data_IF_705547755288
#
_entry.id   IF_705547755288
#
_cell.length_a   1.000
_cell.length_b   1.000
_cell.length_c   1.000
_cell.angle_alpha   90.00
_cell.angle_beta   90.00
_cell.angle_gamma   90.00
#
_symmetry.space_group_name_H-M   'P 1'
#
loop_
_entity.id
_entity.type
_entity.pdbx_description
1 polymer ?
#
# COMPACT_ATOMS: atom_id res chain seq x y z
N UNK A 1 -26.38 38.19 20.86
CA UNK A 1 -26.03 37.09 19.87
C UNK A 1 -24.51 36.92 20.78
N UNK A 2 -23.69 35.92 20.97
CA UNK A 2 -22.94 35.88 21.87
C UNK A 2 -21.19 35.55 20.78
N UNK A 3 -20.75 36.69 20.59
CA UNK A 3 -19.46 36.46 19.67
C UNK A 3 -18.54 35.58 20.76
N UNK A 4 -18.75 35.08 21.74
CA UNK A 4 -17.25 34.68 22.86
C UNK A 4 -17.34 32.89 22.44
N UNK A 5 -17.89 32.32 21.92
CA UNK A 5 -18.15 30.86 22.05
C UNK A 5 -16.37 29.94 20.84
N UNK A 6 -15.57 31.17 20.86
CA UNK A 6 -14.59 30.68 19.93
C UNK A 6 -13.42 29.87 20.88
N UNK A 7 -13.40 28.27 20.70
CA UNK A 7 -12.23 27.77 21.26
C UNK A 7 -11.13 28.24 21.66
N UNK A 8 -10.67 27.90 22.95
CA UNK A 8 -8.97 28.54 23.19
C UNK A 8 -8.51 27.92 22.06
N UNK A 9 -7.25 28.51 22.39
CA UNK A 9 -5.94 28.22 21.32
C UNK A 9 -5.38 26.60 21.39
N UNK A 10 -5.32 26.76 23.16
CA UNK A 10 -5.26 25.07 23.81
C UNK A 10 -6.62 24.18 23.73
N UNK A 11 -7.55 24.75 23.57
CA UNK A 11 -8.52 23.27 22.91
C UNK A 11 -8.69 23.44 21.76
N UNK A 12 -8.33 24.23 20.92
CA UNK A 12 -7.66 23.81 19.41
C UNK A 12 -7.12 22.68 19.43
N UNK A 13 -5.84 23.06 19.89
CA UNK A 13 -4.60 22.35 19.83
C UNK A 13 -5.29 21.14 19.98
N UNK A 14 -5.77 20.68 21.70
CA UNK A 14 -6.56 19.43 21.86
C UNK A 14 -6.86 19.10 21.28
N UNK A 15 -8.04 19.42 20.73
CA UNK A 15 -9.06 18.80 19.81
C UNK A 15 -8.06 18.48 18.44
N UNK A 16 -7.42 19.09 17.55
CA UNK A 16 -6.51 18.46 16.65
C UNK A 16 -5.65 17.83 17.11
N UNK A 17 -4.75 17.85 18.24
CA UNK A 17 -4.20 15.98 18.61
C UNK A 17 -5.21 14.82 18.26
N UNK A 18 -5.97 15.27 19.00
CA UNK A 18 -7.01 13.80 18.87
C UNK A 18 -7.63 13.95 17.66
N UNK A 19 -8.05 14.53 16.16
CA UNK A 19 -8.07 14.28 15.25
C UNK A 19 -7.26 13.86 14.50
N UNK A 20 -5.78 14.22 14.70
CA UNK A 20 -5.03 13.46 14.06
C UNK A 20 -4.58 11.96 14.48
N UNK A 21 -4.81 11.56 16.15
CA UNK A 21 -4.66 10.26 16.15
C UNK A 21 -5.30 9.57 15.68
N UNK A 22 -6.95 10.16 16.18
CA UNK A 22 -8.24 9.38 15.10
C UNK A 22 -8.20 9.10 13.63
N UNK A 23 -7.31 9.97 12.81
CA UNK A 23 -7.00 10.17 11.28
C UNK A 23 -6.14 8.73 11.28
N UNK A 24 -5.02 9.18 12.27
CA UNK A 24 -3.86 7.66 12.03
C UNK A 24 -4.56 6.38 12.49
N UNK A 25 -5.71 6.04 13.18
CA UNK A 25 -6.14 5.21 13.92
C UNK A 25 -7.32 4.22 12.42
N UNK A 26 -8.40 5.88 11.65
CA UNK A 26 -8.71 5.01 10.49
C UNK A 26 -8.02 4.89 9.79
N UNK A 27 -6.89 5.48 9.16
CA UNK A 27 -5.61 4.60 8.41
C UNK A 27 -5.39 3.68 8.45
N UNK A 28 -5.09 3.31 9.64
CA UNK A 28 -4.49 1.65 10.06
C UNK A 28 -5.56 0.98 9.59
N UNK A 29 -6.48 1.12 10.10
CA UNK A 29 -7.96 0.30 9.92
C UNK A 29 -8.37 0.02 8.21
N UNK A 30 -8.35 1.09 7.50
CA UNK A 30 -8.34 0.79 6.07
C UNK A 30 -7.22 0.35 5.69
N UNK A 31 -6.13 0.30 6.03
CA UNK A 31 -4.85 -0.25 5.32
C UNK A 31 -4.72 -1.80 5.74
N UNK A 32 -5.16 -2.12 6.73
CA UNK A 32 -5.83 -3.39 7.57
C UNK A 32 -6.87 -4.04 6.79
N UNK A 33 -7.86 -3.51 5.79
CA UNK A 33 -9.05 -3.97 4.67
C UNK A 33 -8.45 -4.13 3.43
N UNK A 34 -7.36 -3.49 3.17
CA UNK A 34 -6.67 -3.52 2.12
C UNK A 34 -5.36 -4.80 1.97
N UNK A 35 -6.03 -5.67 0.40
CA UNK A 35 -4.95 -6.57 0.07
C UNK A 35 -3.90 -5.90 0.53
N UNK A 36 -2.27 -6.78 0.03
CA UNK A 36 -1.23 -6.33 -0.11
C UNK A 36 -1.01 -5.37 -1.46
N UNK A 37 -2.01 -6.14 -2.58
CA UNK A 37 -2.05 -5.38 -3.85
C UNK A 37 -2.68 -3.75 -3.58
N UNK A 38 -3.16 -3.72 -3.17
CA UNK A 38 -4.55 -2.56 -3.27
C UNK A 38 -3.41 -1.56 -2.32
N UNK A 39 -2.42 -1.95 -1.38
CA UNK A 39 -1.90 -1.44 -0.57
C UNK A 39 -0.56 -0.30 -1.06
N UNK A 40 -0.24 -1.72 -1.95
CA UNK A 40 1.17 -1.06 -3.19
C UNK A 40 0.76 -0.20 -4.22
N UNK A 41 -1.02 -0.32 -4.85
CA UNK A 41 -1.83 0.93 -5.69
C UNK A 41 -1.60 2.46 -4.74
N UNK A 42 -2.01 2.30 -3.71
CA UNK A 42 -1.97 3.19 -2.55
C UNK A 42 -1.18 4.49 -2.23
N UNK A 43 0.01 3.42 -1.80
CA UNK A 43 1.09 4.15 -1.63
C UNK A 43 1.91 4.89 -3.01
N UNK A 44 2.07 3.89 -4.22
CA UNK A 44 2.39 4.57 -5.46
C UNK A 44 1.20 5.58 -5.72
N UNK A 45 0.12 5.78 -5.83
CA UNK A 45 -0.64 6.98 -6.08
C UNK A 45 -0.12 8.69 -5.22
N UNK A 46 0.17 7.74 -3.77
CA UNK A 46 0.73 8.93 -3.40
C UNK A 46 2.16 9.57 -3.11
N UNK A 47 2.90 8.52 -4.40
CA UNK A 47 4.25 8.93 -4.28
C UNK A 47 5.15 8.48 -3.49
N UNK A 48 4.65 7.97 -2.44
CA UNK A 48 5.43 6.93 -0.87
C UNK A 48 6.20 5.78 -1.58
N UNK A 49 7.21 6.73 -2.22
CA UNK A 49 8.27 5.04 -1.94
C UNK A 49 8.97 4.30 -1.48
N UNK A 50 9.09 4.83 -0.20
CA UNK A 50 9.53 4.10 1.10
C UNK A 50 8.21 2.63 1.36
N UNK A 51 6.93 3.27 1.46
CA UNK A 51 5.73 2.17 1.43
C UNK A 51 5.60 1.28 0.66
N UNK A 52 6.30 1.92 -0.85
CA UNK A 52 5.88 0.71 -1.55
C UNK A 52 6.81 -0.45 -1.63
N UNK A 53 8.22 0.43 -1.05
CA UNK A 53 9.42 -1.00 -0.90
C UNK A 53 8.74 -1.60 0.58
N UNK A 54 8.42 -1.29 0.96
CA UNK A 54 8.04 -2.08 2.63
C UNK A 54 7.06 -2.95 2.09
N UNK A 55 6.39 -2.60 1.61
CA UNK A 55 4.90 -3.85 0.91
C UNK A 55 5.53 -4.60 -0.26
N UNK A 56 6.14 -4.42 -1.49
CA UNK A 56 7.13 -5.11 -1.67
C UNK A 56 7.80 -6.04 -1.24
N UNK A 57 8.74 -5.88 -0.14
CA UNK A 57 9.50 -6.96 0.78
C UNK A 57 8.48 -7.67 1.38
N UNK A 58 7.19 -7.10 2.15
CA UNK A 58 6.26 -8.23 2.44
C UNK A 58 5.53 -8.78 2.04
N UNK A 59 5.19 -8.61 0.61
CA UNK A 59 4.55 -9.47 -0.65
C UNK A 59 5.82 -10.82 -0.64
N UNK A 60 7.00 -10.31 -0.82
CA UNK A 60 8.10 -11.37 -1.11
C UNK A 60 7.87 -12.30 0.06
N UNK A 61 8.14 -11.94 1.26
CA UNK A 61 7.88 -12.59 2.23
C UNK A 61 6.80 -13.36 2.52
N UNK A 62 5.59 -13.75 2.20
CA UNK A 62 4.42 -14.06 2.13
C UNK A 62 3.93 -14.92 1.25
N UNK A 63 4.29 -14.87 0.11
CA UNK A 63 4.88 -15.53 -1.72
C UNK A 63 5.67 -16.86 -0.96
N UNK A 64 4.88 -18.01 -0.51
CA UNK A 64 5.73 -18.95 -0.82
C UNK A 64 5.51 -20.46 -1.88
N UNK A 65 4.61 -19.85 -2.85
CA UNK A 65 4.55 -20.53 -3.98
C UNK A 65 4.71 -20.80 -5.15
N UNK A 66 5.29 -21.53 -5.97
CA UNK A 66 6.09 -21.73 -7.11
C UNK A 66 5.25 -21.20 -8.17
N UNK A 67 4.26 -21.08 -8.30
CA UNK A 67 3.19 -19.88 -8.54
C UNK A 67 3.14 -18.41 -8.88
N UNK A 68 3.66 -18.14 -7.70
CA UNK A 68 3.79 -16.64 -7.16
C UNK A 68 5.45 -16.41 -7.59
N UNK A 69 6.18 -17.18 -7.77
CA UNK A 69 7.41 -17.04 -8.51
C UNK A 69 7.69 -15.26 -9.48
N UNK A 70 6.89 -15.66 -10.50
CA UNK A 70 7.02 -14.37 -11.38
C UNK A 70 6.38 -12.98 -10.52
N UNK A 71 5.31 -13.26 -9.54
CA UNK A 71 5.04 -11.72 -8.78
C UNK A 71 6.35 -11.67 -7.64
N UNK A 72 7.21 -12.98 -7.03
CA UNK A 72 7.91 -12.38 -6.50
C UNK A 72 10.03 -11.52 -7.02
N UNK A 73 9.51 -12.03 -8.30
CA UNK A 73 10.80 -11.54 -9.22
C UNK A 73 10.53 -10.13 -9.66
N UNK A 74 9.15 -9.51 -9.85
CA UNK A 74 8.67 -8.56 -10.05
C UNK A 74 9.00 -7.49 -8.96
N UNK A 75 8.50 -8.17 -7.70
CA UNK A 75 8.55 -7.29 -6.72
C UNK A 75 10.46 -6.95 -6.30
N UNK A 76 11.01 -7.96 -6.07
CA UNK A 76 12.49 -7.96 -5.97
C UNK A 76 12.69 -7.03 -7.13
N UNK A 77 13.15 -6.98 -7.97
CA UNK A 77 13.66 -5.67 -8.72
C UNK A 77 12.86 -4.20 -8.60
N UNK A 78 11.25 -4.50 -8.15
CA UNK A 78 11.08 -2.91 -7.61
C UNK A 78 12.00 -2.93 -6.06
N UNK A 79 12.05 -3.63 -5.65
CA UNK A 79 13.11 -3.41 -4.12
C UNK A 79 14.23 -3.00 -4.55
N UNK A 80 15.18 -3.59 -5.72
CA UNK A 80 16.25 -3.09 -5.93
C UNK A 80 16.38 -1.74 -6.89
N UNK A 81 15.36 -1.76 -7.48
CA UNK A 81 15.54 -0.49 -8.30
C UNK A 81 15.09 0.54 -7.25
N UNK A 82 14.12 0.64 -5.99
CA UNK A 82 13.80 1.60 -5.19
C UNK A 82 14.88 1.72 -3.84
N UNK A 83 15.65 0.81 -3.83
CA UNK A 83 17.06 0.69 -3.00
C UNK A 83 18.18 2.01 -3.74
N UNK A 84 18.00 1.72 -5.34
CA UNK A 84 19.28 2.09 -5.79
C UNK A 84 18.75 3.41 -6.21
N UNK A 85 17.26 3.63 -6.50
CA UNK A 85 16.50 4.90 -6.72
C UNK A 85 15.45 5.52 -5.59
N UNK A 86 15.79 5.76 -4.21
CA UNK A 86 14.57 6.31 -3.40
C UNK A 86 13.51 7.37 -3.96
N UNK A 87 14.19 8.10 -5.08
CA UNK A 87 13.25 9.45 -5.64
C UNK A 87 12.00 8.57 -6.79
N UNK A 88 12.10 7.48 -7.19
CA UNK A 88 10.97 6.82 -7.28
C UNK A 88 10.86 7.21 -9.13
N UNK A 89 11.99 7.89 -9.39
CA UNK A 89 11.78 8.47 -10.96
C UNK A 89 11.54 7.06 -12.24
N UNK A 90 11.77 6.20 -11.81
CA UNK A 90 12.19 4.88 -13.17
C UNK A 90 10.89 4.02 -12.29
N UNK A 91 10.03 3.94 -11.22
CA UNK A 91 9.04 2.82 -10.38
C UNK A 91 7.73 2.51 -11.04
N UNK A 92 7.60 4.10 -11.93
CA UNK A 92 6.12 3.58 -12.97
C UNK A 92 5.96 2.48 -13.56
N UNK A 93 7.22 2.47 -14.57
CA UNK A 93 7.38 0.80 -15.60
C UNK A 93 7.15 -0.11 -14.47
N UNK A 94 8.05 -0.38 -13.69
CA UNK A 94 7.96 -1.76 -12.94
C UNK A 94 6.98 -2.38 -11.86
N UNK A 95 6.17 -1.32 -11.18
CA UNK A 95 5.05 -1.24 -10.75
C UNK A 95 4.18 -1.54 -11.74
N UNK A 96 3.93 -1.00 -13.39
CA UNK A 96 2.97 -2.07 -13.86
C UNK A 96 3.06 -3.18 -14.23
N UNK A 97 4.73 -3.53 -14.39
CA UNK A 97 5.07 -5.12 -14.85
C UNK A 97 4.23 -6.17 -13.26
N UNK A 98 4.86 -5.73 -11.96
CA UNK A 98 4.25 -5.87 -10.89
C UNK A 98 2.85 -6.18 -10.73
N UNK A 99 2.10 -5.16 -10.43
CA UNK A 99 0.45 -5.50 -10.77
C UNK A 99 0.10 -6.34 -11.93
N UNK A 100 0.87 -6.59 -13.19
CA UNK A 100 0.53 -7.51 -13.99
C UNK A 100 0.54 -8.49 -14.07
N UNK A 101 2.11 -9.47 -13.28
CA UNK A 101 2.17 -10.58 -12.48
C UNK A 101 1.21 -10.50 -11.43
N UNK A 102 0.70 -9.82 -10.28
CA UNK A 102 -0.22 -9.83 -9.33
C UNK A 102 -1.44 -11.20 -10.30
N UNK A 103 -2.04 -9.55 -10.93
CA UNK A 103 -3.03 -10.03 -12.16
C UNK A 103 -3.05 -11.28 -12.42
N UNK A 104 -1.91 -11.97 -13.19
CA UNK A 104 -1.59 -13.24 -13.92
C UNK A 104 -1.87 -14.30 -12.68
N UNK A 105 -0.95 -14.22 -11.64
CA UNK A 105 -1.32 -15.20 -10.52
C UNK A 105 -2.69 -15.27 -10.03
N UNK A 106 -3.77 -14.53 -9.88
CA UNK A 106 -4.95 -14.39 -9.34
C UNK A 106 -5.93 -15.17 -10.19
N UNK A 107 -5.60 -15.09 -11.84
CA UNK A 107 -6.06 -15.32 -13.04
C UNK A 107 -5.81 -17.17 -12.54
N UNK A 108 -4.75 -17.57 -12.03
CA UNK A 108 -3.92 -19.15 -12.69
C UNK A 108 -4.84 -19.73 -11.53
N UNK A 109 -5.02 -18.75 -10.19
CA UNK A 109 -5.62 -19.39 -8.97
C UNK A 109 -7.17 -19.44 -9.20
N UNK A 110 -7.94 -19.44 -10.35
CA UNK A 110 -9.36 -19.87 -10.58
C UNK A 110 -9.06 -21.36 -10.82
N UNK A 111 -9.35 -22.86 -10.23
CA UNK A 111 -9.68 -23.74 -10.54
C UNK A 111 -11.08 -23.94 -10.66
N UNK A 112 -12.02 -23.78 -11.41
CA UNK A 112 -12.52 -24.90 -11.98
C UNK A 112 -13.67 -25.36 -11.04
N UNK A 113 -14.08 -24.31 -10.06
CA UNK A 113 -15.67 -24.69 -9.14
C UNK A 113 -16.64 -24.51 -10.24
N UNK A 114 -16.85 -24.74 -11.26
CA UNK A 114 -18.16 -25.51 -11.83
C UNK A 114 -18.12 -26.33 -13.07
N UNK A 115 -18.56 -27.74 -13.34
CA UNK A 115 -19.51 -28.92 -12.18
C UNK A 115 -19.03 -29.85 -12.99
N UNK A 116 -19.29 -30.64 -12.18
CA UNK A 116 -20.16 -32.46 -13.17
C UNK A 116 -21.26 -31.79 -13.16
#
# INVERSE_FOLDING_TARGET
MDTTDYPSLGRLAVLNAQLARQARLVEDVVDRQLDGVERLFRAAALSDWQAVLRISEELIAQLQDPTDLPVVRSAQQLCDLLRRDPSGGKVSVRLAELLSACRSARLTDRPSRRSS
#
